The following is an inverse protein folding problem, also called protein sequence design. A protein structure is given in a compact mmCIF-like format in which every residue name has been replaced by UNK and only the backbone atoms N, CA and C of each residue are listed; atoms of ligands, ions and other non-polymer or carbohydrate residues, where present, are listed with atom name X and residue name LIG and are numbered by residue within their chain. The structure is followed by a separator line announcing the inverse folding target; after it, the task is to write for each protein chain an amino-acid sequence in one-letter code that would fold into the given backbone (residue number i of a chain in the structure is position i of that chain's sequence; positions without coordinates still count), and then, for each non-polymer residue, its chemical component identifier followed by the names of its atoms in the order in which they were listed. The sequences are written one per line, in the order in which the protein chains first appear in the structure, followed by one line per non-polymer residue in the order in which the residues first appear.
data_IF_983404583640
#
_entry.id   IF_983404583640
#
_cell.length_a   1.000
_cell.length_b   1.000
_cell.length_c   1.000
_cell.angle_alpha   90.00
_cell.angle_beta   90.00
_cell.angle_gamma   90.00
#
_symmetry.space_group_name_H-M   'P 1'
#
loop_
_entity.id
_entity.type
_entity.pdbx_description
1 polymer ?
#
# COMPACT_ATOMS: atom_id res chain seq x y z
N UNK A 1 -21.86 -12.21 15.33
CA UNK A 1 -20.97 -12.17 13.50
C UNK A 1 -19.73 -12.03 13.96
N UNK A 2 -18.58 -12.23 13.88
CA UNK A 2 -17.61 -12.30 13.80
C UNK A 2 -16.81 -11.47 12.73
N UNK A 3 -16.23 -9.97 12.79
CA UNK A 3 -16.02 -9.16 11.76
C UNK A 3 -14.44 -9.85 11.51
N UNK A 4 -14.89 -10.51 10.17
CA UNK A 4 -13.25 -11.57 9.63
C UNK A 4 -12.24 -10.60 9.26
N UNK A 5 -11.02 -10.15 9.56
CA UNK A 5 -10.34 -9.30 9.88
C UNK A 5 -9.76 -9.39 8.15
N UNK A 6 -9.94 -7.80 7.70
CA UNK A 6 -9.74 -8.01 5.94
C UNK A 6 -8.20 -8.57 5.77
N UNK A 7 -8.37 -9.52 5.01
CA UNK A 7 -6.95 -10.22 4.68
C UNK A 7 -6.41 -9.35 4.06
N UNK A 8 -5.05 -9.43 3.87
CA UNK A 8 -3.70 -8.59 3.59
C UNK A 8 -3.67 -9.45 2.04
N UNK A 9 -3.40 -8.09 1.04
CA UNK A 9 -3.45 -8.31 -0.38
C UNK A 9 -2.05 -7.86 -0.49
N UNK A 10 -1.80 -8.98 -1.54
CA UNK A 10 -0.20 -8.10 -2.56
C UNK A 10 -0.95 -7.19 -3.70
N UNK A 11 -0.52 -5.88 -3.34
CA UNK A 11 -1.13 -4.50 -4.52
C UNK A 11 0.16 -4.89 -5.50
N UNK A 12 1.42 -4.03 -5.30
CA UNK A 12 1.95 -3.91 -6.35
C UNK A 12 3.66 -4.59 -6.24
N UNK A 13 4.46 -5.16 -7.53
CA UNK A 13 5.38 -5.57 -7.14
C UNK A 13 6.17 -4.48 -8.29
N UNK A 14 7.63 -4.04 -7.39
CA UNK A 14 8.37 -3.04 -7.72
C UNK A 14 9.72 -3.60 -7.47
N UNK A 15 10.85 -2.72 -8.14
CA UNK A 15 12.30 -2.68 -8.07
C UNK A 15 12.94 -1.46 -7.91
N UNK A 16 11.65 -0.43 -7.25
CA UNK A 16 12.17 0.54 -6.75
C UNK A 16 12.05 0.43 -4.77
N UNK A 17 13.11 0.96 -4.38
CA UNK A 17 13.34 0.53 -2.76
C UNK A 17 12.23 1.59 -2.15
N UNK A 18 11.55 1.20 -0.96
CA UNK A 18 10.43 1.65 -0.04
C UNK A 18 10.95 3.53 0.17
N UNK A 19 11.97 4.00 0.16
CA UNK A 19 12.66 5.49 0.58
C UNK A 19 12.30 6.16 -1.00
N UNK A 20 12.41 5.64 -1.96
CA UNK A 20 11.94 6.35 -3.17
C UNK A 20 10.63 6.41 -4.23
N UNK A 21 9.72 5.62 -3.03
CA UNK A 21 8.28 5.42 -3.06
C UNK A 21 7.66 5.86 -2.39
N UNK A 22 7.34 7.36 -1.66
CA UNK A 22 6.32 7.77 -0.94
C UNK A 22 5.09 7.58 -0.85
N UNK A 23 4.56 7.46 -2.33
CA UNK A 23 3.01 7.19 -2.28
C UNK A 23 2.84 5.88 -2.35
N UNK A 24 3.79 5.12 -1.95
CA UNK A 24 3.13 3.58 -1.48
C UNK A 24 3.29 3.29 0.16
N UNK A 25 4.14 4.36 0.81
CA UNK A 25 4.49 4.42 2.30
C UNK A 25 3.19 3.65 3.25
N UNK A 26 3.75 2.77 4.02
CA UNK A 26 2.92 2.52 4.77
C UNK A 26 1.99 3.33 5.58
N UNK A 27 0.62 2.86 5.75
CA UNK A 27 0.30 4.22 6.06
C UNK A 27 -0.77 4.95 5.01
N UNK A 28 -0.07 4.87 3.90
CA UNK A 28 -0.54 5.66 2.63
C UNK A 28 -2.32 4.63 1.80
N UNK A 29 -2.95 5.86 1.31
CA UNK A 29 -4.08 5.02 0.80
C UNK A 29 -3.46 4.88 -0.37
N UNK A 30 -4.48 3.89 -1.43
CA UNK A 30 -3.91 3.61 -3.06
C UNK A 30 -4.93 2.76 -3.54
N UNK A 31 -5.29 3.28 -4.77
CA UNK A 31 -5.74 2.66 -5.29
C UNK A 31 -5.43 1.23 -6.58
N UNK A 32 -6.08 0.26 -6.35
CA UNK A 32 -5.79 -0.93 -6.74
C UNK A 32 -6.83 -1.69 -7.18
N UNK A 33 -6.82 -2.34 -8.63
CA UNK A 33 -8.07 -2.59 -9.69
C UNK A 33 -9.40 -2.19 -8.99
N UNK A 34 -9.18 -0.88 -8.70
CA UNK A 34 -10.92 -0.32 -8.60
C UNK A 34 -11.20 -0.06 -7.28
N UNK A 35 -10.26 -0.60 -6.20
CA UNK A 35 -10.27 -0.37 -4.78
C UNK A 35 -9.50 0.07 -4.17
N UNK A 36 -9.94 0.58 -3.08
CA UNK A 36 -9.18 1.44 -1.96
C UNK A 36 -8.49 0.69 -1.22
N UNK A 37 -6.87 0.86 -1.02
CA UNK A 37 -6.39 -0.15 0.11
C UNK A 37 -5.20 0.55 0.71
N UNK A 38 -5.32 0.69 2.18
CA UNK A 38 -4.32 1.19 3.03
C UNK A 38 -3.32 0.05 3.25
N UNK A 39 -2.15 0.62 2.71
CA UNK A 39 -0.54 0.16 2.49
C UNK A 39 -0.30 -0.65 4.21
N UNK A 40 0.15 -1.25 4.69
CA UNK A 40 0.34 -2.18 5.86
C UNK A 40 1.74 -2.23 6.17
N UNK A 41 2.43 -2.83 5.06
CA UNK A 41 3.75 -3.36 4.73
C UNK A 41 4.78 -3.25 3.37
N UNK A 42 6.20 -3.29 3.38
CA UNK A 42 6.70 -3.56 2.31
C UNK A 42 7.21 -4.95 2.85
N UNK A 43 7.62 -6.13 1.61
CA UNK A 43 8.42 -7.01 1.97
C UNK A 43 9.56 -7.08 0.66
N UNK A 44 10.89 -7.49 1.48
CA UNK A 44 11.73 -7.90 0.15
C UNK A 44 11.53 -9.39 -0.31
N UNK A 45 11.75 -9.36 -1.31
CA UNK A 45 11.21 -10.27 -2.26
C UNK A 45 12.95 -10.91 -2.68
N UNK A 46 12.98 -12.26 -3.56
CA UNK A 46 14.45 -12.56 -3.68
C UNK A 46 14.48 -11.52 -4.97
N UNK A 47 16.08 -11.29 -4.98
CA UNK A 47 16.31 -10.66 -5.92
C UNK A 47 16.24 -11.13 -6.78
N UNK A 48 16.27 -10.40 -8.19
CA UNK A 48 15.96 -11.20 -9.48
C UNK A 48 17.21 -10.94 -9.91
N UNK A 49 17.86 -12.25 -10.24
CA UNK A 49 19.36 -12.38 -11.28
C UNK A 49 19.43 -11.38 -12.93
N UNK A 50 20.24 -11.11 -12.89
CA UNK A 50 20.29 -10.42 -14.46
C UNK A 50 21.67 -11.43 -15.22
N UNK A 51 20.80 -11.05 -16.50
CA UNK A 51 21.67 -11.76 -17.85
C UNK A 51 23.09 -11.36 -17.63
N UNK A 52 23.38 -10.41 -17.01
CA UNK A 52 24.73 -9.67 -17.37
C UNK A 52 25.52 -9.86 -15.88
N UNK A 53 25.01 -10.44 -14.95
CA UNK A 53 25.47 -10.48 -13.63
C UNK A 53 24.93 -9.41 -12.87
N UNK A 54 24.80 -9.90 -11.47
CA UNK A 54 23.98 -9.13 -10.72
C UNK A 54 23.24 -9.31 -10.27
N UNK A 55 22.28 -8.56 -9.54
CA UNK A 55 20.91 -9.05 -8.95
C UNK A 55 20.28 -7.75 -8.92
N UNK A 56 18.49 -7.41 -9.34
CA UNK A 56 18.16 -6.30 -8.70
C UNK A 56 17.25 -6.88 -7.79
N UNK A 57 17.20 -5.72 -6.42
CA UNK A 57 16.29 -5.72 -5.53
C UNK A 57 14.89 -6.23 -5.63
N UNK A 58 14.38 -6.31 -5.26
CA UNK A 58 12.54 -6.97 -5.72
C UNK A 58 11.73 -6.05 -4.19
N UNK A 59 10.33 -5.84 -4.08
CA UNK A 59 9.66 -5.43 -3.17
C UNK A 59 8.32 -5.64 -3.35
N UNK A 60 7.52 -6.37 -3.12
CA UNK A 60 5.96 -6.23 -2.98
C UNK A 60 5.29 -5.39 -1.63
N UNK A 61 4.46 -4.52 -1.85
CA UNK A 61 3.53 -3.79 -1.13
C UNK A 61 2.59 -4.52 -0.54
N UNK A 62 1.75 -4.59 0.34
CA UNK A 62 1.10 -5.06 1.23
C UNK A 62 -0.31 -4.21 1.54
N UNK A 63 -1.44 -4.45 1.24
CA UNK A 63 -2.46 -3.66 2.08
C UNK A 63 -3.57 -4.40 2.50
N UNK A 64 -4.66 -3.79 3.36
CA UNK A 64 -5.91 -4.13 3.85
C UNK A 64 -6.90 -3.55 2.95
N UNK A 65 -7.72 -3.70 2.19
CA UNK A 65 -8.78 -3.13 1.09
C UNK A 65 -9.54 -2.11 2.69
N UNK A 66 -10.00 -1.33 2.09
CA UNK A 66 -10.61 0.02 3.13
C UNK A 66 -12.16 -0.70 2.74
N UNK A 67 -12.67 -0.72 4.48
CA UNK A 67 -14.01 -0.42 4.50
C UNK A 67 -14.81 0.59 4.37
N UNK A 68 -15.89 0.56 3.85
CA UNK A 68 -16.77 2.06 3.25
C UNK A 68 -16.64 2.85 4.93
N UNK A 69 -16.49 1.96 6.04
CA UNK A 69 -16.92 2.96 6.93
C UNK A 69 -15.44 3.62 6.99
N UNK A 70 -14.17 3.27 6.77
CA UNK A 70 -12.96 3.26 6.94
C UNK A 70 -12.73 4.93 5.83
N UNK A 71 -13.31 4.47 4.65
CA UNK A 71 -13.10 5.13 3.42
C UNK A 71 -13.88 6.55 3.69
N UNK A 72 -15.19 6.99 4.33
CA UNK A 72 -16.14 7.92 5.01
C UNK A 72 -14.86 8.30 6.25
N UNK A 73 -14.73 7.75 6.97
CA UNK A 73 -13.76 8.47 7.84
C UNK A 73 -12.79 9.61 7.46
N UNK A 74 -11.39 8.51 6.56
CA UNK A 74 -10.11 8.99 6.10
C UNK A 74 -11.16 10.67 4.81
N UNK A 75 -12.11 10.41 4.71
CA UNK A 75 -12.83 12.04 3.55
C UNK A 75 -12.97 12.87 4.89
N UNK A 76 -13.89 12.31 5.92
CA UNK A 76 -14.20 13.73 7.29
C UNK A 76 -12.76 13.97 7.77
N UNK A 77 -11.61 13.43 7.87
CA UNK A 77 -10.37 13.70 8.54
C UNK A 77 -9.63 14.50 7.59
N UNK A 78 -9.60 14.42 6.20
CA UNK A 78 -9.22 15.36 5.01
C UNK A 78 -10.02 16.39 5.04
N UNK A 79 -11.74 16.53 5.16
CA UNK A 79 -12.03 18.14 5.09
C UNK A 79 -11.82 18.40 6.09
N UNK A 80 -12.20 18.26 7.42
CA UNK A 80 -11.54 18.92 8.71
C UNK A 80 -10.16 19.41 8.70
N UNK A 81 -9.15 18.68 7.73
CA UNK A 81 -7.99 19.72 7.53
C UNK A 81 -7.86 20.99 7.25
N UNK A 82 -8.62 20.70 5.58
CA UNK A 82 -9.04 21.57 4.36
C UNK A 82 -10.26 23.06 4.87
N UNK A 83 -10.57 22.66 5.98
CA UNK A 83 -11.30 23.52 6.74
C UNK A 83 -11.09 24.33 8.09
N UNK A 84 -9.81 23.87 8.38
CA UNK A 84 -8.96 24.07 9.83
C UNK A 84 -7.95 24.78 9.42
N UNK A 85 -7.70 25.69 8.18
CA UNK A 85 -6.56 26.17 7.63
C UNK A 85 -7.46 27.60 7.50
#
# INVERSE_FOLDING_TARGET
MGRMKPREKALFRTHRPPFKTPEWAVGAVVQHQGALYRVTRWQELRPVPLNRGGSVGEWQVWGKRLSDEEMRQGLLDAAERLLGE
#
